data_IF_717692414685
#
_entry.id   IF_717692414685
#
_cell.length_a   1.000
_cell.length_b   1.000
_cell.length_c   1.000
_cell.angle_alpha   90.00
_cell.angle_beta   90.00
_cell.angle_gamma   90.00
#
_symmetry.space_group_name_H-M   'P 1'
#
loop_
_entity.id
_entity.type
_entity.pdbx_description
1 polymer ?
#
# COMPACT_ATOMS: atom_id res chain seq x y z
N UNK A 1 -19.18 5.43 5.45
CA UNK A 1 -18.54 3.98 6.00
C UNK A 1 -17.58 4.27 5.03
N UNK A 2 -16.96 3.92 4.10
CA UNK A 2 -16.03 4.15 3.60
C UNK A 2 -15.10 5.76 3.62
N UNK A 3 -16.20 6.84 3.29
CA UNK A 3 -15.40 8.10 3.84
C UNK A 3 -14.86 8.24 4.81
N UNK A 4 -15.47 8.08 6.22
CA UNK A 4 -15.01 8.04 7.10
C UNK A 4 -13.55 6.80 7.37
N UNK A 5 -13.49 5.90 6.48
CA UNK A 5 -11.93 5.21 6.40
C UNK A 5 -11.01 6.01 5.67
N UNK A 6 -11.41 6.87 4.50
CA UNK A 6 -10.79 7.21 3.80
C UNK A 6 -9.91 8.81 4.63
N UNK A 7 -11.16 9.40 5.44
CA UNK A 7 -11.21 10.20 6.38
C UNK A 7 -9.70 9.81 7.30
N UNK A 8 -9.76 8.87 7.52
CA UNK A 8 -8.50 7.90 8.41
C UNK A 8 -7.23 8.47 7.63
N UNK A 9 -6.75 8.58 6.29
CA UNK A 9 -5.70 8.72 6.20
C UNK A 9 -5.25 10.33 5.94
N UNK A 10 -6.03 10.98 6.08
CA UNK A 10 -5.99 12.49 6.57
C UNK A 10 -5.51 12.60 7.63
N UNK A 11 -6.41 12.43 8.70
CA UNK A 11 -5.96 12.07 10.04
C UNK A 11 -4.74 11.46 10.21
N UNK A 12 -3.76 10.43 9.94
CA UNK A 12 -2.87 9.60 10.21
C UNK A 12 -1.90 10.84 9.44
N UNK A 13 -2.05 11.52 8.70
CA UNK A 13 -1.43 12.77 7.99
C UNK A 13 -1.30 13.81 9.15
N UNK A 14 -2.42 14.70 9.92
CA UNK A 14 -2.41 15.36 10.74
C UNK A 14 -1.63 15.10 12.16
N UNK A 15 -1.44 13.82 12.39
CA UNK A 15 -0.77 13.51 13.60
C UNK A 15 0.35 13.18 13.46
N UNK A 16 0.75 13.05 11.92
CA UNK A 16 2.32 12.41 12.03
C UNK A 16 2.67 13.43 11.36
N UNK A 17 2.50 14.63 11.31
CA UNK A 17 2.81 15.98 10.87
C UNK A 17 3.43 15.64 9.58
N UNK A 18 2.34 14.86 8.68
CA UNK A 18 2.86 14.90 7.12
C UNK A 18 2.31 15.70 6.33
N UNK A 19 2.39 16.46 5.05
CA UNK A 19 1.69 17.12 4.39
C UNK A 19 0.17 16.49 4.33
N UNK A 20 -0.87 17.69 3.71
CA UNK A 20 -2.05 17.67 3.50
C UNK A 20 -1.85 16.89 1.77
N UNK A 21 -2.65 15.78 1.97
CA UNK A 21 -2.32 14.85 0.11
C UNK A 21 -3.09 16.33 -0.98
N UNK A 22 -2.52 16.85 -1.89
CA UNK A 22 -2.95 17.34 -3.04
C UNK A 22 -3.09 16.62 -4.22
N UNK A 23 -4.31 16.34 -4.50
CA UNK A 23 -4.46 15.62 -5.73
C UNK A 23 -3.91 15.86 -6.94
N UNK A 24 -3.15 16.02 -8.15
CA UNK A 24 -1.73 16.28 -8.70
C UNK A 24 -0.21 16.86 -8.39
N UNK A 25 -0.27 16.77 -7.07
CA UNK A 25 0.95 17.16 -6.23
C UNK A 25 1.48 15.68 -5.94
N UNK A 26 2.87 15.93 -6.73
CA UNK A 26 3.73 14.57 -6.87
C UNK A 26 4.36 14.83 -5.28
N UNK A 27 4.61 15.99 -4.53
CA UNK A 27 5.42 15.97 -3.29
C UNK A 27 4.86 16.03 -2.44
N UNK A 28 3.08 15.83 -2.44
CA UNK A 28 1.94 15.13 -1.36
C UNK A 28 2.25 13.96 -0.89
N UNK A 29 2.75 12.88 -2.11
CA UNK A 29 3.24 11.94 -1.62
C UNK A 29 1.69 10.44 -1.40
N UNK A 30 2.07 9.61 -1.05
CA UNK A 30 0.62 8.65 -0.97
C UNK A 30 0.89 8.17 0.22
N UNK A 31 -0.27 7.91 1.29
CA UNK A 31 -0.90 7.23 1.79
C UNK A 31 -1.75 5.93 1.63
N UNK A 32 -1.16 4.40 2.26
CA UNK A 32 -2.46 3.60 2.09
C UNK A 32 -2.55 3.30 3.31
N UNK A 33 -3.69 2.34 3.89
CA UNK A 33 -4.40 1.84 4.91
C UNK A 33 -5.42 0.98 4.55
N UNK A 34 -4.41 -0.44 4.99
CA UNK A 34 -5.62 -1.57 5.13
C UNK A 34 -6.14 -1.85 6.72
N UNK A 35 -6.98 -2.31 7.05
CA UNK A 35 -8.03 -2.66 8.14
C UNK A 35 -8.26 -4.10 7.86
N UNK A 36 -7.77 -4.46 9.16
CA UNK A 36 -7.90 -6.18 9.52
C UNK A 36 -7.28 -6.47 11.26
N UNK A 37 -8.32 -7.37 11.64
CA UNK A 37 -8.30 -7.67 12.93
C UNK A 37 -8.63 -6.40 13.72
N UNK A 38 -9.30 -5.30 13.55
CA UNK A 38 -9.91 -3.98 14.07
C UNK A 38 -8.43 -3.35 14.07
N UNK A 39 -7.77 -3.14 13.48
CA UNK A 39 -6.35 -3.02 13.68
C UNK A 39 -6.48 -1.56 12.59
N UNK A 40 -5.62 -1.02 12.34
CA UNK A 40 -5.05 0.22 11.22
C UNK A 40 -3.89 -0.21 11.19
N UNK A 41 -3.48 -0.54 9.73
CA UNK A 41 -2.05 -0.63 8.95
C UNK A 41 -1.31 0.19 7.93
N UNK A 42 -1.09 1.28 8.31
CA UNK A 42 -0.97 2.27 7.13
C UNK A 42 0.56 2.10 6.59
N UNK A 43 0.67 2.53 5.71
CA UNK A 43 1.98 2.57 4.52
C UNK A 43 2.06 3.54 3.84
N UNK A 44 3.65 3.81 3.51
CA UNK A 44 3.79 5.28 2.70
C UNK A 44 4.30 4.89 1.25
N UNK A 45 4.60 5.97 0.31
CA UNK A 45 5.73 5.87 -0.59
C UNK A 45 7.09 6.29 -0.06
N UNK A 46 7.68 5.39 -0.71
CA UNK A 46 9.33 5.36 -0.01
C UNK A 46 9.93 6.95 0.20
N UNK A 47 9.65 7.98 -1.10
CA UNK A 47 9.81 9.37 -1.10
C UNK A 47 9.02 10.04 0.06
N UNK A 48 8.44 10.03 0.57
CA UNK A 48 7.37 10.65 1.76
C UNK A 48 7.99 10.98 3.02
N UNK A 49 7.89 12.52 2.85
CA UNK A 49 8.72 12.95 4.05
C UNK A 49 7.40 13.74 4.97
N UNK A 50 7.87 13.90 6.35
CA UNK A 50 7.17 14.36 6.89
C UNK A 50 7.57 16.17 6.73
N UNK A 51 6.76 17.05 7.25
CA UNK A 51 7.30 18.46 7.19
C UNK A 51 8.44 18.86 8.21
N UNK A 52 9.30 18.07 9.18
CA UNK A 52 10.48 18.33 9.36
C UNK A 52 11.98 16.93 8.63
N UNK A 53 10.94 16.78 6.79
CA UNK A 53 12.12 16.32 6.09
C UNK A 53 12.49 14.69 6.70
N UNK A 54 12.16 13.69 7.57
CA UNK A 54 12.34 12.75 7.95
C UNK A 54 11.64 11.71 7.21
N UNK A 55 11.95 10.96 6.42
CA UNK A 55 11.22 9.73 5.67
C UNK A 55 9.77 9.07 6.65
N UNK A 56 9.10 8.89 6.43
CA UNK A 56 7.06 8.03 6.66
C UNK A 56 7.60 6.87 6.57
N UNK A 57 7.64 6.59 5.46
CA UNK A 57 8.30 5.33 5.42
C UNK A 57 8.79 4.24 6.67
N UNK A 58 8.39 3.22 7.21
CA UNK A 58 8.79 2.53 8.54
C UNK A 58 9.18 1.29 7.66
N UNK A 59 9.24 0.75 6.31
CA UNK A 59 9.56 -0.36 5.75
C UNK A 59 11.23 -0.33 5.39
N UNK A 60 12.07 -0.97 6.33
CA UNK A 60 13.71 -0.52 6.14
C UNK A 60 13.72 -1.30 4.26
N UNK A 61 14.64 -0.93 4.12
CA UNK A 61 15.16 -1.25 2.46
C UNK A 61 15.46 -2.52 2.45
N UNK A 62 16.11 -3.41 3.22
CA UNK A 62 16.83 -4.50 3.39
C UNK A 62 15.52 -5.67 2.93
N UNK A 63 14.64 -5.12 4.44
CA UNK A 63 13.18 -6.06 4.37
C UNK A 63 12.32 -5.93 2.95
N UNK A 64 12.32 -5.10 2.38
CA UNK A 64 11.62 -4.90 0.47
C UNK A 64 12.69 -5.76 0.07
N UNK A 65 14.39 -5.37 -0.35
CA UNK A 65 14.60 -6.35 -0.64
C UNK A 65 14.77 -7.86 -0.54
N UNK A 66 14.24 -8.37 0.80
CA UNK A 66 13.76 -9.80 1.13
C UNK A 66 12.22 -9.69 0.31
N UNK A 67 11.53 -9.43 0.12
CA UNK A 67 10.27 -9.33 -0.01
C UNK A 67 10.39 -9.35 -1.68
N UNK A 68 11.40 -9.03 -2.24
CA UNK A 68 11.55 -8.64 -4.04
C UNK A 68 12.15 -10.04 -3.99
N UNK A 69 13.52 -10.21 -2.87
CA UNK A 69 14.49 -11.70 -3.63
C UNK A 69 12.69 -13.15 -3.19
N UNK A 70 12.12 -12.90 -2.38
CA UNK A 70 11.01 -13.99 -2.46
C UNK A 70 10.23 -14.04 -3.31
N UNK A 71 9.89 -12.88 -4.07
CA UNK A 71 8.70 -12.68 -4.62
C UNK A 71 9.26 -13.43 -6.24
N UNK A 72 10.60 -12.94 -6.52
CA UNK A 72 11.68 -13.73 -7.54
C UNK A 72 12.00 -15.82 -7.44
N UNK A 73 11.78 -15.69 -6.63
CA UNK A 73 12.22 -17.45 -5.80
C UNK A 73 11.08 -18.08 -5.87
N UNK A 74 9.47 -17.29 -5.76
CA UNK A 74 8.40 -17.98 -5.89
C UNK A 74 8.15 -17.59 -7.28
N UNK A 75 9.06 -17.13 -8.41
CA UNK A 75 8.82 -16.93 -9.74
C UNK A 75 7.23 -16.06 -10.06
N UNK A 76 6.89 -15.31 -9.03
CA UNK A 76 5.85 -14.37 -9.44
C UNK A 76 6.02 -13.19 -9.48
N UNK A 77 7.72 -12.71 -9.82
CA UNK A 77 8.14 -11.97 -10.94
C UNK A 77 9.72 -12.28 -11.02
N UNK A 78 10.06 -11.57 -12.56
CA UNK A 78 11.29 -11.81 -12.79
C UNK A 78 12.30 -11.46 -12.31
N UNK A 79 12.54 -10.12 -11.93
CA UNK A 79 13.87 -9.37 -11.59
C UNK A 79 13.37 -8.31 -10.42
N UNK A 80 14.22 -7.97 -10.43
CA UNK A 80 14.37 -7.01 -9.11
C UNK A 80 13.30 -5.24 -9.68
N UNK A 81 13.90 -5.11 -10.42
CA UNK A 81 12.84 -3.68 -11.57
C UNK A 81 11.39 -4.26 -11.31
N UNK A 82 10.75 -5.19 -11.36
CA UNK A 82 9.51 -6.14 -11.15
C UNK A 82 9.02 -5.63 -9.89
N UNK A 83 10.10 -5.42 -9.12
CA UNK A 83 9.97 -5.26 -7.44
C UNK A 83 9.52 -3.63 -6.89
N UNK A 84 9.63 -2.79 -7.75
CA UNK A 84 9.85 -1.48 -7.54
C UNK A 84 8.27 -1.27 -6.61
N UNK A 85 6.91 -1.69 -6.91
CA UNK A 85 6.32 -1.45 -6.45
C UNK A 85 5.57 -2.20 -4.71
N UNK A 86 7.11 -2.59 -4.40
CA UNK A 86 6.65 -2.80 -3.11
C UNK A 86 7.83 -1.42 -2.08
N UNK A 87 8.00 -0.32 -2.87
CA UNK A 87 8.08 0.86 -2.45
C UNK A 87 6.88 1.88 -2.31
N UNK A 88 5.78 1.67 -2.73
CA UNK A 88 4.66 1.90 -2.92
C UNK A 88 4.26 1.85 -1.39
N UNK A 89 3.10 2.89 -1.12
CA UNK A 89 2.41 3.40 0.20
C UNK A 89 0.64 1.83 0.36
N UNK A 90 0.75 1.07 -1.06
CA UNK A 90 0.16 0.10 -0.55
C UNK A 90 0.65 -1.37 -0.54
N UNK A 91 1.70 -1.82 -0.82
CA UNK A 91 2.75 -2.84 -0.67
C UNK A 91 3.33 -2.66 1.07
N UNK A 92 3.15 -0.81 1.38
CA UNK A 92 3.57 -1.58 2.71
C UNK A 92 2.44 -1.22 3.55
N UNK A 93 1.44 -0.96 3.22
CA UNK A 93 0.50 -0.64 4.44
C UNK A 93 0.18 -2.37 4.39
N UNK A 94 0.20 -3.63 3.16
CA UNK A 94 -0.38 -4.85 3.52
C UNK A 94 0.92 -5.51 4.28
N UNK A 95 2.07 -5.90 4.30
CA UNK A 95 3.46 -5.70 4.36
C UNK A 95 3.54 -5.31 6.06
N UNK A 96 3.34 -4.01 6.15
CA UNK A 96 2.93 -3.71 7.70
C UNK A 96 2.06 -4.34 8.49
N UNK A 97 0.92 -4.90 7.83
CA UNK A 97 0.01 -5.81 8.38
C UNK A 97 0.48 -7.07 8.55
N UNK A 98 0.85 -7.94 7.78
CA UNK A 98 1.47 -9.17 7.95
C UNK A 98 3.11 -8.87 8.71
N UNK A 99 3.73 -8.80 8.87
CA UNK A 99 4.51 -7.71 10.01
C UNK A 99 3.98 -8.14 11.24
N UNK A 100 2.79 -7.21 11.31
CA UNK A 100 2.02 -7.43 13.28
C UNK A 100 1.23 -8.73 13.42
N UNK A 101 1.58 -9.39 12.33
CA UNK A 101 0.52 -10.97 12.36
C UNK A 101 -0.50 -11.48 11.85
N UNK A 102 -0.94 -9.96 11.11
CA UNK A 102 -2.66 -10.09 10.53
C UNK A 102 -2.99 -11.50 9.56
N UNK A 103 -3.39 -12.01 9.97
CA UNK A 103 -4.16 -13.05 8.86
C UNK A 103 -5.00 -12.35 7.76
N UNK A 104 -4.61 -12.20 6.94
CA UNK A 104 -5.75 -11.73 5.45
C UNK A 104 -6.78 -13.05 5.44
N UNK A 105 -7.85 -12.29 5.47
CA UNK A 105 -9.33 -13.58 4.69
C UNK A 105 -8.84 -13.32 3.21
N UNK A 106 -9.57 -14.02 1.93
CA UNK A 106 -9.14 -14.16 0.98
C UNK A 106 -9.64 -12.69 0.19
N UNK A 107 -10.22 -12.09 0.85
CA UNK A 107 -10.54 -11.03 0.19
C UNK A 107 -10.33 -9.61 1.05
N UNK A 108 -9.71 -8.75 1.21
CA UNK A 108 -8.93 -7.89 1.51
C UNK A 108 -9.46 -6.28 0.89
N UNK A 109 -9.39 -5.48 1.88
CA UNK A 109 -9.59 -3.57 1.20
C UNK A 109 -8.51 -2.82 1.77
N UNK A 110 -8.23 -2.19 0.50
CA UNK A 110 -6.94 -0.86 1.04
C UNK A 110 -8.10 0.62 0.34
N UNK A 111 -7.44 1.14 1.67
CA UNK A 111 -8.09 2.92 1.21
C UNK A 111 -5.99 3.29 0.91
N UNK A 112 -6.48 4.28 -0.44
CA UNK A 112 -5.28 5.24 -0.70
C UNK A 112 -5.90 6.62 -0.78
N UNK A 113 -4.26 7.47 -0.61
CA UNK A 113 -4.95 8.77 -1.02
C UNK A 113 -5.37 9.39 -2.29
N UNK A 114 -4.38 8.12 -3.17
CA UNK A 114 -4.60 8.92 -4.63
C UNK A 114 -5.03 7.33 -5.42
N UNK A 115 -5.33 7.45 -6.59
CA UNK A 115 -5.70 6.25 -7.63
C UNK A 115 -4.04 5.21 -7.57
N UNK A 116 -4.57 4.08 -7.45
CA UNK A 116 -3.19 3.00 -7.61
C UNK A 116 -2.62 3.43 -8.85
N UNK A 117 -1.33 3.10 -9.38
CA UNK A 117 -0.80 3.40 -10.40
C UNK A 117 -0.43 2.43 -11.18
N UNK A 118 -0.78 2.62 -12.46
CA UNK A 118 -1.09 1.10 -13.46
C UNK A 118 0.32 0.82 -13.79
N UNK A 119 1.57 1.18 -13.99
CA UNK A 119 2.48 0.73 -14.75
C UNK A 119 2.98 -0.43 -13.58
N UNK A 120 2.82 -0.12 -11.81
CA UNK A 120 3.45 -1.18 -11.09
C UNK A 120 2.71 -1.66 -10.45
N UNK A 121 1.72 -0.74 -9.31
CA UNK A 121 0.78 -1.76 -8.64
C UNK A 121 -0.17 -2.49 -9.08
N UNK A 122 -0.99 -1.87 -10.36
CA UNK A 122 -2.02 -2.36 -10.55
C UNK A 122 -1.24 -4.20 -11.68
N UNK A 123 -0.41 -3.37 -11.85
CA UNK A 123 0.49 -4.82 -12.67
C UNK A 123 1.25 -5.69 -11.98
N UNK A 124 1.72 -5.92 -10.79
CA UNK A 124 2.68 -6.04 -9.95
C UNK A 124 2.22 -6.79 -8.61
N UNK A 125 0.99 -6.01 -7.66
CA UNK A 125 0.50 -6.35 -6.28
C UNK A 125 -0.06 -7.31 -6.23
N UNK A 126 -0.33 -8.01 -7.35
CA UNK A 126 -0.63 -9.75 -7.17
C UNK A 126 -0.14 -10.70 -6.46
N UNK A 127 1.23 -9.90 -6.85
CA UNK A 127 2.29 -10.86 -6.85
C UNK A 127 2.08 -10.87 -4.95
N UNK A 128 2.39 -10.00 -4.83
CA UNK A 128 2.46 -9.86 -3.27
C UNK A 128 1.12 -10.85 -3.04
N UNK A 129 0.04 -10.09 -3.34
CA UNK A 129 -1.42 -10.66 -2.71
C UNK A 129 -1.06 -12.41 -2.46
N UNK A 130 -0.75 -12.55 -3.20
CA UNK A 130 -0.31 -14.58 -3.50
C UNK A 130 0.35 -15.26 -2.00
N UNK A 131 1.34 -14.08 -1.56
CA UNK A 131 2.27 -14.69 -0.43
C UNK A 131 1.47 -14.26 0.52
N UNK A 132 0.58 -13.37 0.71
CA UNK A 132 -0.55 -13.20 1.96
C UNK A 132 -1.31 -13.65 2.02
N UNK A 133 -2.05 -15.30 0.91
CA UNK A 133 -3.04 -15.36 0.98
C UNK A 133 -4.14 -14.95 0.43
N UNK A 134 -4.43 -13.94 0.08
CA UNK A 134 -5.12 -12.67 -0.42
C UNK A 134 -5.67 -12.56 -1.91
N UNK A 135 -6.99 -13.51 -2.31
CA UNK A 135 -7.52 -13.74 -3.31
C UNK A 135 -7.50 -12.19 -4.32
N UNK A 136 -8.64 -11.56 -3.41
CA UNK A 136 -9.05 -10.85 -4.01
C UNK A 136 -8.72 -9.46 -3.03
N UNK A 137 -8.12 -8.07 -4.26
CA UNK A 137 -7.74 -6.93 -3.39
C UNK A 137 -8.86 -5.56 -3.89
N UNK A 138 -9.69 -5.18 -2.73
CA UNK A 138 -10.37 -3.88 -2.90
C UNK A 138 -9.89 -2.82 -2.72
N UNK A 139 -9.89 -1.58 -3.72
CA UNK A 139 -8.86 -0.64 -3.26
C UNK A 139 -9.76 0.26 -3.72
N UNK A 140 -9.87 1.68 -2.44
CA UNK A 140 -10.77 2.35 -2.67
C UNK A 140 -9.91 3.47 -2.34
N UNK A 141 -10.29 5.00 -2.94
CA UNK A 141 -9.32 6.01 -2.84
C UNK A 141 -9.95 7.16 -2.68
N UNK A 142 -9.22 8.81 -2.50
CA UNK A 142 -10.06 9.61 -2.34
C UNK A 142 -10.46 10.45 -2.94
N UNK A 143 -11.76 10.91 -3.09
CA UNK A 143 -12.19 11.17 -4.57
C UNK A 143 -12.47 10.83 -5.85
N UNK A 144 -12.83 9.31 -5.71
CA UNK A 144 -13.02 8.16 -6.32
C UNK A 144 -13.92 8.86 -7.42
N UNK A 145 -14.10 8.83 -8.55
CA UNK A 145 -15.29 8.49 -9.88
C UNK A 145 -15.41 7.25 -9.69
N UNK A 146 -15.02 6.08 -9.80
CA UNK A 146 -14.93 4.62 -10.10
C UNK A 146 -14.70 3.71 -9.01
N UNK A 147 -14.58 3.94 -8.04
CA UNK A 147 -14.41 3.09 -6.69
C UNK A 147 -14.93 1.76 -6.82
N UNK A 148 -14.62 0.53 -6.32
CA UNK A 148 -13.51 -0.32 -6.01
C UNK A 148 -12.56 -0.23 -7.39
N UNK A 149 -11.29 0.23 -7.50
CA UNK A 149 -10.48 -0.85 -8.43
C UNK A 149 -10.20 -2.05 -7.76
N UNK A 150 -10.17 -3.32 -8.78
CA UNK A 150 -9.88 -4.35 -7.82
C UNK A 150 -8.88 -4.86 -8.69
N UNK A 151 -8.21 -5.91 -7.50
CA UNK A 151 -6.96 -6.94 -7.93
C UNK A 151 -7.12 -8.47 -7.74
N UNK A 152 -7.09 -8.91 -8.39
CA UNK A 152 -7.39 -10.46 -8.78
C UNK A 152 -6.09 -11.27 -8.70
N UNK A 153 -5.91 -11.68 -7.57
CA UNK A 153 -4.74 -12.54 -7.70
C UNK A 153 -5.50 -14.06 -8.06
N UNK A 154 -4.54 -14.38 -9.50
CA UNK A 154 -5.16 -15.34 -10.38
C UNK A 154 -4.03 -16.66 -10.51
N UNK A 155 -3.61 -16.76 -8.98
CA UNK A 155 -2.76 -17.77 -8.99
C UNK A 155 -2.58 -18.09 -7.55
#
# INVERSE_FOLDING_TARGET
MINAKLDALNEFRRVNNIPEYKQNDAQSGTIAMTEAEGKKHFGANSTLKDKTGNLVRKLPKSEVDTWIERLILAGKIKNAGEGEFLYHAEAEALINAHNAGVKFPESAVLFVDRPTCAKACKKHLGALLSQLGIKKLYIYWINATEAPSTIINAH
#
